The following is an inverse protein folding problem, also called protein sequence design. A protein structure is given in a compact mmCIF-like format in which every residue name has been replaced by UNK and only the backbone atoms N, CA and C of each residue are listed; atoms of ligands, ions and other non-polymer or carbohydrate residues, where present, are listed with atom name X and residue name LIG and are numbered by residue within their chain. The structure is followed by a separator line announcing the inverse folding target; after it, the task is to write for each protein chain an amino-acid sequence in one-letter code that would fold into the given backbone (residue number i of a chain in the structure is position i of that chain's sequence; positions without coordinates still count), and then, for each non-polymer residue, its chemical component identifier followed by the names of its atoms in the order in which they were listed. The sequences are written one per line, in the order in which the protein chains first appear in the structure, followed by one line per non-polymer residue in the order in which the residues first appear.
data_IF_293220271628
#
_entry.id   IF_293220271628
#
_cell.length_a   1.000
_cell.length_b   1.000
_cell.length_c   1.000
_cell.angle_alpha   90.00
_cell.angle_beta   90.00
_cell.angle_gamma   90.00
#
_symmetry.space_group_name_H-M   'P 1'
#
loop_
_entity.id
_entity.type
_entity.pdbx_description
1 polymer ?
#
# COMPACT_ATOMS: atom_id res chain seq x y z
N UNK A 1 6.95 -8.21 -16.73
CA UNK A 1 5.53 -8.51 -16.77
C UNK A 1 4.72 -7.38 -15.93
N UNK A 2 3.51 -7.43 -16.03
CA UNK A 2 2.73 -5.95 -15.91
C UNK A 2 1.72 -6.14 -14.34
N UNK A 3 1.78 -5.67 -13.55
CA UNK A 3 0.59 -5.39 -12.58
C UNK A 3 -0.12 -4.24 -12.73
N UNK A 4 -1.31 -3.96 -11.95
CA UNK A 4 -1.67 -2.64 -11.36
C UNK A 4 -1.16 -2.67 -10.26
N UNK A 5 -0.82 -1.31 -10.10
CA UNK A 5 -0.30 -0.89 -8.32
C UNK A 5 -1.30 -0.04 -8.36
N UNK A 6 -2.06 -0.26 -6.91
CA UNK A 6 -2.76 0.92 -6.18
C UNK A 6 -2.21 1.50 -5.20
N UNK A 7 -2.11 2.20 -4.61
CA UNK A 7 -2.02 3.21 -3.55
C UNK A 7 -3.17 4.12 -2.83
N UNK A 8 -3.46 3.18 -1.87
CA UNK A 8 -4.22 3.94 -0.95
C UNK A 8 -4.54 4.92 0.24
N UNK A 9 -3.95 6.42 -0.23
CA UNK A 9 -3.73 7.62 0.69
C UNK A 9 -4.98 8.03 1.11
N UNK A 10 -4.67 9.01 2.07
CA UNK A 10 -6.11 9.46 2.81
C UNK A 10 -6.81 10.62 2.07
N UNK A 11 -6.11 11.29 0.88
CA UNK A 11 -6.42 12.25 0.31
C UNK A 11 -6.69 11.89 -1.16
N UNK A 12 -6.79 10.64 -1.67
CA UNK A 12 -6.65 9.93 -3.31
C UNK A 12 -6.31 8.58 -3.18
N UNK A 13 -6.96 7.72 -3.97
CA UNK A 13 -6.35 6.69 -4.37
C UNK A 13 -6.01 6.48 -5.30
N UNK A 14 -4.92 6.16 -6.27
CA UNK A 14 -4.05 6.08 -7.13
C UNK A 14 -3.81 4.70 -7.75
N UNK A 15 -3.77 4.85 -9.34
CA UNK A 15 -3.19 3.54 -9.67
C UNK A 15 -2.55 3.36 -10.79
N UNK A 16 -1.45 3.08 -11.43
CA UNK A 16 -1.11 2.71 -13.02
C UNK A 16 -0.60 1.22 -12.86
N UNK A 17 -0.55 1.00 -13.88
CA UNK A 17 0.04 0.07 -14.56
C UNK A 17 1.61 -0.48 -13.71
N UNK A 18 2.56 -1.10 -13.76
CA UNK A 18 3.87 -0.92 -13.73
C UNK A 18 4.60 -2.11 -14.52
N UNK A 19 5.46 -1.92 -15.37
CA UNK A 19 6.43 -3.06 -15.25
C UNK A 19 7.34 -3.86 -14.00
N UNK A 20 6.92 -4.97 -13.76
CA UNK A 20 7.62 -5.42 -12.28
C UNK A 20 9.76 -5.59 -12.64
N UNK A 21 9.77 -5.69 -13.97
CA UNK A 21 11.04 -5.76 -14.33
C UNK A 21 12.34 -3.93 -13.96
N UNK A 22 11.77 -3.59 -14.48
CA UNK A 22 12.39 -2.02 -14.58
C UNK A 22 11.79 -1.22 -13.27
N UNK A 23 10.40 -1.14 -13.07
CA UNK A 23 9.82 -0.52 -11.69
C UNK A 23 9.25 0.60 -12.42
N UNK A 24 9.18 1.06 -13.97
CA UNK A 24 8.52 1.80 -14.76
C UNK A 24 6.77 1.75 -14.69
N UNK A 25 6.63 3.05 -14.83
CA UNK A 25 5.47 3.29 -15.22
C UNK A 25 5.03 2.88 -16.97
N UNK A 26 3.81 1.56 -16.61
CA UNK A 26 3.40 1.50 -17.91
C UNK A 26 2.29 2.15 -18.86
N UNK A 27 1.51 2.83 -17.93
CA UNK A 27 0.54 3.48 -18.29
C UNK A 27 0.76 5.23 -17.24
N UNK A 28 -0.24 5.78 -17.97
CA UNK A 28 -0.51 6.94 -17.35
C UNK A 28 -1.40 6.73 -15.77
N UNK A 29 -0.93 7.77 -14.73
CA UNK A 29 -1.74 7.37 -13.08
C UNK A 29 -3.11 7.51 -13.08
N UNK A 30 -3.81 7.24 -12.71
CA UNK A 30 -5.70 7.70 -12.53
C UNK A 30 -5.56 7.67 -11.16
N UNK A 31 -5.77 8.94 -11.01
CA UNK A 31 -5.99 9.14 -9.26
C UNK A 31 -7.52 9.97 -9.16
N UNK A 32 -8.41 9.25 -8.16
CA UNK A 32 -9.61 9.40 -7.84
C UNK A 32 -9.47 9.73 -6.45
N UNK A 33 -10.16 11.09 -5.38
CA UNK A 33 -10.57 11.32 -4.61
C UNK A 33 -10.91 9.89 -3.16
N UNK A 34 -10.16 9.87 -2.55
CA UNK A 34 -10.45 9.25 -1.69
C UNK A 34 -11.79 9.49 -0.65
N UNK A 35 -12.71 8.52 -0.53
CA UNK A 35 -13.82 8.09 -0.24
C UNK A 35 -14.32 8.90 1.49
N UNK A 36 -15.24 9.33 1.39
CA UNK A 36 -15.32 9.86 2.66
C UNK A 36 -16.89 9.60 3.32
N UNK A 37 -17.44 8.49 4.18
CA UNK A 37 -16.32 7.71 5.18
C UNK A 37 -15.37 6.93 3.76
N UNK A 38 -14.28 6.41 4.60
CA UNK A 38 -13.41 5.28 3.83
C UNK A 38 -13.89 4.34 4.38
N UNK A 39 -15.03 3.45 4.00
CA UNK A 39 -14.77 2.29 4.28
C UNK A 39 -14.71 1.30 3.43
N UNK A 40 -14.84 -0.17 3.68
CA UNK A 40 -14.56 -1.24 2.88
C UNK A 40 -15.22 -1.05 1.84
N UNK A 41 -16.63 -0.95 1.94
CA UNK A 41 -17.27 -1.25 0.51
C UNK A 41 -17.00 0.29 -0.67
N UNK A 42 -16.92 1.43 -0.43
CA UNK A 42 -16.55 2.62 -0.25
C UNK A 42 -15.35 2.84 -1.18
N UNK A 43 -14.26 2.27 -0.38
CA UNK A 43 -12.72 2.14 -0.68
C UNK A 43 -12.97 1.32 -2.25
N UNK A 44 -13.30 0.07 -1.92
CA UNK A 44 -13.32 -1.15 -2.76
C UNK A 44 -13.84 -0.96 -4.38
N UNK A 45 -15.00 0.52 -4.07
CA UNK A 45 -15.98 0.73 -5.77
C UNK A 45 -15.17 1.61 -6.16
N UNK A 46 -13.69 2.51 -5.11
CA UNK A 46 -12.89 3.61 -5.97
C UNK A 46 -11.65 2.75 -6.59
N UNK A 47 -11.79 1.36 -5.69
CA UNK A 47 -10.40 0.79 -6.53
C UNK A 47 -10.77 0.40 -8.23
N UNK A 48 -12.23 -0.31 -7.90
CA UNK A 48 -12.80 -0.86 -9.02
C UNK A 48 -13.14 -0.44 -10.51
N UNK A 49 -13.41 1.57 -9.74
CA UNK A 49 -13.04 2.48 -10.71
C UNK A 49 -12.10 3.26 -11.61
N UNK A 50 -10.61 2.61 -10.57
CA UNK A 50 -9.00 2.83 -11.24
C UNK A 50 -9.13 1.46 -11.55
N UNK A 51 -9.54 0.19 -11.33
CA UNK A 51 -9.41 -1.00 -12.10
C UNK A 51 -9.96 -0.85 -13.98
N UNK A 52 -11.67 -0.40 -13.99
CA UNK A 52 -11.71 -0.33 -14.96
C UNK A 52 -11.29 0.44 -16.08
N UNK A 53 -10.85 1.83 -15.26
CA UNK A 53 -10.23 3.21 -15.80
C UNK A 53 -9.17 2.39 -16.76
N UNK A 54 -8.75 2.01 -16.22
CA UNK A 54 -6.84 1.16 -16.96
C UNK A 54 -7.53 -0.15 -17.62
N UNK A 55 -8.50 -0.70 -17.93
CA UNK A 55 -9.66 -2.30 -18.77
C UNK A 55 -8.52 -2.90 -18.31
N UNK A 56 -8.28 -2.99 -16.92
CA UNK A 56 -7.55 -4.36 -15.98
C UNK A 56 -7.94 -5.42 -15.88
N UNK A 57 -7.32 -6.37 -16.16
CA UNK A 57 -7.79 -7.91 -16.09
C UNK A 57 -6.98 -8.73 -15.02
N UNK A 58 -5.47 -8.45 -14.79
CA UNK A 58 -4.76 -9.07 -14.02
C UNK A 58 -4.50 -8.65 -12.55
N UNK A 59 -2.94 -9.34 -11.77
CA UNK A 59 -2.91 -9.07 -10.64
C UNK A 59 -2.81 -7.82 -10.47
N UNK A 60 -3.54 -7.37 -9.27
CA UNK A 60 -3.19 -5.92 -8.41
C UNK A 60 -2.30 -6.24 -7.28
N UNK A 61 -1.06 -5.36 -7.05
CA UNK A 61 -0.84 -5.08 -5.96
C UNK A 61 -1.20 -3.80 -4.91
N UNK A 62 -1.46 -3.74 -3.95
CA UNK A 62 -2.50 -2.58 -3.26
C UNK A 62 -1.20 -2.26 -1.60
N UNK A 63 -1.00 -0.84 -1.61
CA UNK A 63 -0.42 -0.45 -0.46
C UNK A 63 -1.68 0.26 0.27
N UNK A 64 -1.45 -0.08 1.35
CA UNK A 64 -2.75 -0.32 2.16
C UNK A 64 -2.23 0.37 3.85
N UNK A 65 -3.27 1.33 4.14
CA UNK A 65 -2.67 2.58 5.16
C UNK A 65 -2.82 1.76 6.57
N UNK A 66 -2.46 0.57 6.47
CA UNK A 66 -2.76 -0.47 8.17
C UNK A 66 -2.02 -1.55 7.74
N UNK A 67 -1.16 -1.91 9.18
CA UNK A 67 -0.72 -3.01 9.84
C UNK A 67 -1.19 -5.01 8.69
N UNK A 68 -0.50 -5.06 7.97
CA UNK A 68 -1.43 -5.88 6.93
C UNK A 68 -0.42 -7.81 7.04
N UNK A 69 -1.37 -8.39 7.88
CA UNK A 69 -0.92 -9.82 8.02
C UNK A 69 -1.83 -11.02 7.12
N UNK A 70 -1.27 -11.53 6.29
CA UNK A 70 -1.87 -12.57 5.59
C UNK A 70 -3.15 -12.24 4.63
N UNK A 71 -2.98 -10.65 4.12
CA UNK A 71 -4.06 -10.10 3.84
C UNK A 71 -5.03 -9.54 4.91
N UNK A 72 -4.73 -9.51 6.02
CA UNK A 72 -5.80 -8.69 7.09
C UNK A 72 -5.59 -7.76 7.50
N UNK A 73 -6.16 -6.89 7.56
CA UNK A 73 -6.03 -5.58 8.33
C UNK A 73 -6.04 -5.73 9.41
N UNK A 74 -4.91 -4.86 10.62
CA UNK A 74 -4.65 -5.10 12.33
C UNK A 74 -4.57 -4.17 12.63
N UNK A 75 -4.50 -3.17 12.16
CA UNK A 75 -4.42 -1.36 12.34
C UNK A 75 -5.55 -0.74 11.33
N UNK A 76 -6.12 0.25 11.89
CA UNK A 76 -6.95 1.22 10.89
C UNK A 76 -6.92 2.68 11.56
N UNK A 77 -5.25 3.01 11.56
CA UNK A 77 -4.88 4.58 12.65
C UNK A 77 -5.82 5.46 11.34
N UNK A 78 -5.49 5.57 9.83
CA UNK A 78 -5.98 6.76 8.89
C UNK A 78 -6.73 6.16 8.37
N UNK A 79 -7.89 5.05 8.09
CA UNK A 79 -9.10 4.81 7.77
C UNK A 79 -10.10 4.13 8.33
N UNK A 80 -10.88 3.50 8.32
CA UNK A 80 -12.29 3.13 9.13
C UNK A 80 -12.04 2.29 9.72
N UNK A 81 -12.12 1.97 10.97
CA UNK A 81 -12.05 0.73 11.49
C UNK A 81 -13.08 -0.26 11.18
N UNK A 82 -14.03 -0.56 10.69
CA UNK A 82 -14.59 -1.85 9.83
C UNK A 82 -13.50 -1.97 9.44
N UNK A 83 -12.05 -2.12 8.64
CA UNK A 83 -11.19 -3.07 8.35
C UNK A 83 -10.22 -3.77 8.84
N UNK A 84 -10.51 -3.30 10.50
CA UNK A 84 -9.65 -3.97 11.22
C UNK A 84 -10.39 -5.50 11.73
N UNK A 85 -9.54 -7.01 11.19
CA UNK A 85 -9.93 -8.32 11.19
C UNK A 85 -10.84 -8.55 10.31
N UNK A 86 -10.64 -7.45 8.85
CA UNK A 86 -10.65 -7.92 7.42
C UNK A 86 -9.61 -8.35 6.44
N UNK A 87 -10.25 -9.64 5.87
CA UNK A 87 -9.33 -10.30 4.83
C UNK A 87 -9.57 -9.14 3.71
N UNK A 88 -8.62 -7.94 3.54
CA UNK A 88 -8.83 -7.01 2.59
C UNK A 88 -8.41 -7.16 1.16
N UNK A 89 -7.33 -8.77 1.23
CA UNK A 89 -7.21 -8.94 -0.23
C UNK A 89 -8.26 -9.72 -0.92
N UNK A 90 -9.17 -10.75 -0.04
CA UNK A 90 -9.89 -11.28 -0.59
C UNK A 90 -11.33 -10.36 -0.81
N UNK A 91 -11.42 -9.44 -0.16
CA UNK A 91 -12.48 -8.34 -0.13
C UNK A 91 -12.68 -7.46 -1.62
N UNK A 92 -11.27 -6.92 -1.51
CA UNK A 92 -11.08 -6.53 -3.10
C UNK A 92 -10.90 -7.10 -4.21
N UNK A 93 -10.51 -8.35 -3.79
CA UNK A 93 -10.50 -9.27 -5.44
C UNK A 93 -12.42 -9.86 -5.41
N UNK A 94 -12.90 -10.38 -4.86
CA UNK A 94 -14.59 -10.22 -4.89
C UNK A 94 -14.69 -8.86 -5.76
N UNK A 95 -14.93 -7.82 -5.17
CA UNK A 95 -15.37 -6.70 -5.69
C UNK A 95 -14.77 -5.96 -7.52
N UNK A 96 -13.54 -6.48 -7.44
CA UNK A 96 -12.93 -6.24 -9.04
C UNK A 96 -12.67 -7.52 -9.73
N UNK A 97 -13.60 -8.50 -9.13
CA UNK A 97 -12.36 -9.52 -10.34
C UNK A 97 -11.32 -10.31 -10.39
N UNK A 98 -10.23 -9.76 -9.89
CA UNK A 98 -9.04 -9.56 -10.09
C UNK A 98 -8.36 -10.28 -8.88
N UNK A 99 -7.03 -11.13 -9.38
CA UNK A 99 -6.44 -11.50 -7.92
C UNK A 99 -5.56 -10.40 -7.06
N UNK A 100 -5.84 -9.62 -6.08
CA UNK A 100 -5.34 -8.70 -4.89
C UNK A 100 -4.34 -9.21 -4.11
N UNK A 101 -3.42 -8.40 -4.07
CA UNK A 101 -2.38 -8.39 -3.28
C UNK A 101 -2.03 -7.29 -2.37
N UNK A 102 -1.97 -7.50 -0.78
CA UNK A 102 -2.25 -6.00 -0.02
C UNK A 102 -0.80 -6.37 0.93
N UNK A 103 -0.23 -4.90 0.88
CA UNK A 103 0.99 -5.01 1.94
C UNK A 103 0.50 -3.41 2.59
N UNK A 104 1.03 -2.81 3.53
CA UNK A 104 1.21 -1.79 4.36
C UNK A 104 1.71 -0.83 3.23
N UNK A 105 1.46 0.22 3.08
CA UNK A 105 1.71 1.22 1.87
C UNK A 105 3.49 1.76 2.31
N UNK A 106 3.84 1.88 3.71
CA UNK A 106 5.74 2.23 3.92
C UNK A 106 6.14 0.76 3.13
N UNK A 107 5.98 -0.08 3.76
CA UNK A 107 6.50 -1.22 3.52
C UNK A 107 6.38 -1.63 2.10
N UNK A 108 5.82 -1.55 0.91
CA UNK A 108 5.95 -1.40 -0.46
C UNK A 108 6.55 -0.38 -0.99
N UNK A 109 6.44 0.69 -0.32
CA UNK A 109 7.33 2.32 -0.48
C UNK A 109 8.84 1.62 -0.40
N UNK A 110 9.40 1.14 0.68
CA UNK A 110 10.73 0.24 1.14
C UNK A 110 10.77 -0.71 -0.28
N UNK A 111 10.07 -1.15 0.01
CA UNK A 111 10.43 -2.07 -1.02
C UNK A 111 10.86 -1.52 -3.00
N UNK A 112 10.04 -0.81 -3.12
CA UNK A 112 10.45 -0.09 -4.22
C UNK A 112 11.84 0.35 -3.94
N UNK A 113 12.18 1.40 -3.02
CA UNK A 113 13.34 1.88 -2.85
C UNK A 113 14.82 0.87 -2.84
N UNK A 114 14.39 -0.55 -1.89
CA UNK A 114 15.50 -1.85 -2.47
C UNK A 114 15.70 -2.04 -3.65
N UNK A 115 14.51 -1.64 -4.26
CA UNK A 115 14.53 -2.80 -5.44
C UNK A 115 15.37 -2.00 -6.62
N UNK A 116 14.65 -0.14 -6.49
CA UNK A 116 14.98 0.02 -7.90
C UNK A 116 15.21 1.48 -7.45
N UNK A 117 15.40 1.87 -6.27
CA UNK A 117 15.48 3.08 -5.53
C UNK A 117 17.18 3.55 -4.97
N UNK A 118 17.34 4.64 -4.10
CA UNK A 118 18.31 4.57 -3.74
C UNK A 118 18.85 3.60 -2.41
N UNK A 119 18.38 2.93 -2.52
CA UNK A 119 18.38 1.69 -1.46
C UNK A 119 19.38 0.29 -1.86
N UNK A 120 18.99 0.31 -3.53
CA UNK A 120 19.15 -1.11 -4.31
C UNK A 120 20.66 -0.97 -4.04
N UNK A 121 20.91 -2.36 -3.74
CA UNK A 121 22.20 -3.27 -3.43
C UNK A 121 23.00 -2.95 -1.72
N UNK A 122 22.29 -2.26 -0.79
CA UNK A 122 22.65 -1.43 0.51
C UNK A 122 22.96 -2.46 1.24
N UNK A 123 23.60 -3.01 1.95
CA UNK A 123 23.74 -4.60 2.89
C UNK A 123 23.70 -3.99 4.06
N UNK A 124 23.37 -4.78 5.40
CA UNK A 124 23.19 -4.29 6.41
C UNK A 124 21.70 -3.68 7.01
N UNK A 125 21.39 -3.09 7.78
CA UNK A 125 20.16 -2.44 8.44
C UNK A 125 19.95 -1.61 6.98
N UNK A 126 18.67 -1.46 6.76
CA UNK A 126 18.04 -0.26 6.24
C UNK A 126 17.00 0.27 6.50
N UNK A 127 16.91 1.79 6.75
CA UNK A 127 15.62 2.20 7.27
C UNK A 127 14.75 3.45 6.23
N UNK A 128 13.60 2.99 5.36
CA UNK A 128 13.40 3.68 4.72
C UNK A 128 12.54 4.74 5.45
N UNK A 129 12.04 6.04 5.67
CA UNK A 129 11.02 6.71 6.39
C UNK A 129 10.22 7.46 5.29
N UNK A 130 8.92 7.34 5.14
CA UNK A 130 7.91 7.92 4.01
C UNK A 130 7.21 9.24 4.86
N UNK A 131 7.39 10.25 4.50
CA UNK A 131 6.94 11.43 4.99
C UNK A 131 5.46 12.18 4.24
N UNK A 132 4.44 11.86 4.71
CA UNK A 132 3.35 12.34 4.26
C UNK A 132 1.99 12.86 5.21
N UNK A 133 1.23 12.22 5.36
CA UNK A 133 -0.16 12.84 6.07
C UNK A 133 0.39 12.35 7.89
N UNK A 134 1.66 11.62 7.56
CA UNK A 134 2.02 10.60 9.25
C UNK A 134 3.28 10.54 8.74
N UNK A 135 4.41 9.83 9.41
CA UNK A 135 5.07 8.76 9.36
C UNK A 135 5.07 8.00 9.32
N UNK A 136 5.58 7.12 8.03
CA UNK A 136 5.65 5.69 7.80
C UNK A 136 7.27 5.28 7.50
N UNK A 137 7.23 3.84 7.89
CA UNK A 137 8.57 3.26 8.11
C UNK A 137 8.71 1.51 7.69
N UNK A 138 9.76 1.29 6.87
CA UNK A 138 10.03 0.51 6.39
C UNK A 138 11.08 -0.20 6.66
N UNK A 139 11.21 -1.17 7.27
CA UNK A 139 12.56 -1.98 7.89
C UNK A 139 13.13 -2.95 6.99
N UNK A 140 14.53 -2.74 7.37
CA UNK A 140 14.88 -4.29 6.19
C UNK A 140 16.19 -4.44 7.31
N UNK A 141 16.63 -5.97 7.11
CA UNK A 141 17.87 -6.24 7.52
C UNK A 141 18.59 -7.19 6.18
N UNK A 142 20.11 -7.19 5.66
CA UNK A 142 20.39 -7.65 4.17
C UNK A 142 19.40 -7.45 3.40
N UNK A 143 18.61 -6.18 3.13
CA UNK A 143 17.87 -6.71 1.75
C UNK A 143 16.58 -7.37 2.50
N UNK A 144 15.75 -8.00 3.61
CA UNK A 144 14.72 -8.82 3.54
C UNK A 144 13.81 -7.63 4.00
N UNK A 145 12.64 -7.56 4.11
CA UNK A 145 11.43 -6.54 4.55
C UNK A 145 11.25 -7.43 6.20
N UNK A 146 11.01 -6.28 7.14
CA UNK A 146 10.98 -6.69 8.21
C UNK A 146 9.40 -6.06 8.40
N UNK A 147 8.27 -6.91 7.98
CA UNK A 147 7.04 -6.24 7.67
C UNK A 147 6.22 -5.64 9.17
N UNK A 148 5.92 -4.55 8.65
CA UNK A 148 4.87 -3.78 9.64
C UNK A 148 5.35 -3.40 11.11
N UNK A 149 6.96 -3.04 10.66
CA UNK A 149 7.72 -2.11 11.57
C UNK A 149 7.08 -1.03 12.56
N UNK A 150 5.88 -0.19 11.06
CA UNK A 150 4.92 1.02 12.05
C UNK A 150 5.88 2.27 12.88
N UNK A 151 7.37 2.03 12.59
CA UNK A 151 7.76 2.94 14.00
C UNK A 151 7.26 4.43 13.84
N UNK A 152 6.43 5.04 13.28
CA UNK A 152 5.96 6.18 13.33
C UNK A 152 4.89 6.42 14.48
N UNK A 153 4.41 5.07 14.75
CA UNK A 153 3.20 5.09 15.87
C UNK A 153 3.79 4.94 17.22
N UNK A 154 5.19 5.09 17.53
CA UNK A 154 5.64 4.80 18.68
C UNK A 154 5.44 6.20 19.44
N UNK A 155 4.91 5.62 20.66
CA UNK A 155 4.30 6.54 21.66
C UNK A 155 5.53 7.00 22.31
N UNK A 156 6.21 8.54 22.60
CA UNK A 156 7.17 9.10 23.26
C UNK A 156 6.39 9.28 24.39
N UNK A 157 7.45 9.58 25.48
CA UNK A 157 6.93 9.67 27.22
C UNK A 157 6.15 11.07 27.09
N UNK A 158 6.64 11.96 25.84
CA UNK A 158 5.79 13.40 26.25
C UNK A 158 4.39 13.09 25.27
N UNK A 159 3.74 12.21 25.44
CA UNK A 159 2.29 11.74 24.49
C UNK A 159 2.43 11.81 23.20
N UNK A 160 4.05 12.59 22.37
CA UNK A 160 3.50 13.15 21.18
C UNK A 160 4.05 11.86 20.23
N UNK A 161 3.41 11.32 19.28
CA UNK A 161 3.86 10.17 18.10
C UNK A 161 4.47 10.91 17.42
#
# INVERSE_FOLDING_TARGET
MHILGIDIGGTGIKGAVIETATGELASERIRIESPRPATPESVGATILAVVEGHRWSGPIGVGFPAAIQHGVARTAANIDPAFIGLSVADHFSRQTGCPVYVANDADVAGLAEMRFGAARGVAGVVLVVTIGTGLGTALFGDGHLLPNTELGHILLDSGLE
#
